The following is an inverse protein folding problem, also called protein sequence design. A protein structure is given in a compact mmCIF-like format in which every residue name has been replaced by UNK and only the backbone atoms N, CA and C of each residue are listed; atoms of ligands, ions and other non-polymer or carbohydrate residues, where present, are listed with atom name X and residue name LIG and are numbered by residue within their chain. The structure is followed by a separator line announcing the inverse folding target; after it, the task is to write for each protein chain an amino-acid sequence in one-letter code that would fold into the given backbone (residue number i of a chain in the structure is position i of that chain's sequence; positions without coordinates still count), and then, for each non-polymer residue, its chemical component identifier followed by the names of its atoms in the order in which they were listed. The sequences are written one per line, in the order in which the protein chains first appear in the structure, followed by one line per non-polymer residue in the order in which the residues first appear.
data_IF_005304612858
#
_entry.id   IF_005304612858
#
_cell.length_a   1.000
_cell.length_b   1.000
_cell.length_c   1.000
_cell.angle_alpha   90.00
_cell.angle_beta   90.00
_cell.angle_gamma   90.00
#
_symmetry.space_group_name_H-M   'P 1'
#
loop_
_entity.id
_entity.type
_entity.pdbx_description
1 polymer ?
#
# COMPACT_ATOMS: atom_id res chain seq x y z
N UNK A 1 -26.41 18.37 20.18
CA UNK A 1 -25.63 19.37 19.61
C UNK A 1 -24.12 19.29 19.61
N UNK A 2 -23.66 18.43 20.94
CA UNK A 2 -22.09 18.16 20.47
C UNK A 2 -22.09 17.04 20.08
N UNK A 3 -22.99 15.91 19.34
CA UNK A 3 -22.25 15.33 18.71
C UNK A 3 -22.52 15.61 17.24
N UNK A 4 -22.92 16.58 16.68
CA UNK A 4 -22.48 17.09 15.29
C UNK A 4 -21.22 17.67 15.34
N UNK A 5 -20.49 18.50 16.31
CA UNK A 5 -19.03 18.65 16.72
C UNK A 5 -18.51 17.42 16.91
N UNK A 6 -18.98 15.97 17.45
CA UNK A 6 -17.84 15.23 17.36
C UNK A 6 -18.20 14.31 16.32
N UNK A 7 -18.68 14.41 15.04
CA UNK A 7 -19.07 13.80 13.73
C UNK A 7 -18.29 14.51 13.19
N UNK A 8 -18.34 16.08 12.95
CA UNK A 8 -17.58 16.79 12.19
C UNK A 8 -16.02 16.75 12.07
N UNK A 9 -15.70 16.41 13.53
CA UNK A 9 -14.34 16.63 14.16
C UNK A 9 -13.74 15.40 13.62
N UNK A 10 -14.33 14.14 13.73
CA UNK A 10 -13.63 13.38 13.33
C UNK A 10 -13.92 12.98 11.54
N UNK A 11 -15.00 12.94 11.15
CA UNK A 11 -14.76 13.41 9.55
C UNK A 11 -13.49 14.47 8.86
N UNK A 12 -13.80 15.64 9.41
CA UNK A 12 -12.58 16.40 9.24
C UNK A 12 -10.58 15.87 9.60
N UNK A 13 -10.27 14.96 10.66
CA UNK A 13 -9.18 14.67 10.75
C UNK A 13 -9.62 13.63 9.49
N UNK A 14 -10.36 12.46 9.54
CA UNK A 14 -10.30 10.96 8.70
C UNK A 14 -9.71 11.85 7.50
N UNK A 15 -10.59 13.54 6.97
CA UNK A 15 -10.22 13.63 5.66
C UNK A 15 -8.57 14.39 5.18
N UNK A 16 -8.32 14.71 6.84
CA UNK A 16 -6.81 15.54 6.75
C UNK A 16 -6.08 14.32 6.22
N UNK A 17 -6.06 12.99 7.11
CA UNK A 17 -5.28 11.94 6.53
C UNK A 17 -5.17 11.36 5.39
N UNK A 18 -6.58 11.24 4.76
CA UNK A 18 -6.53 10.91 3.20
C UNK A 18 -5.69 11.89 2.66
N UNK A 19 -6.10 12.90 2.51
CA UNK A 19 -5.25 14.39 2.07
C UNK A 19 -3.65 13.98 2.15
N UNK A 20 -3.08 13.96 3.61
CA UNK A 20 -1.82 13.25 3.56
C UNK A 20 -1.30 12.16 2.36
N UNK A 21 -1.92 11.19 2.75
CA UNK A 21 -2.20 9.75 1.97
C UNK A 21 -1.80 10.11 0.62
N UNK A 22 -2.98 10.75 0.01
CA UNK A 22 -3.12 11.35 -1.50
C UNK A 22 -1.71 11.98 -1.78
N UNK A 23 -1.39 12.81 -1.15
CA UNK A 23 -0.36 13.62 -1.24
C UNK A 23 1.01 12.97 -1.47
N UNK A 24 1.00 11.96 -0.32
CA UNK A 24 2.12 10.61 0.15
C UNK A 24 2.53 9.89 -1.92
N UNK A 25 1.28 9.46 -1.98
CA UNK A 25 0.73 8.75 -3.15
C UNK A 25 1.41 9.57 -4.67
N UNK A 26 0.89 10.59 -4.85
CA UNK A 26 1.41 11.70 -6.15
C UNK A 26 2.76 11.84 -5.37
N UNK A 27 3.43 12.27 -4.80
CA UNK A 27 5.18 12.46 -4.77
C UNK A 27 5.72 11.62 -4.74
N UNK A 28 5.27 9.71 -4.76
CA UNK A 28 6.11 8.91 -4.88
C UNK A 28 5.48 8.12 -6.13
N UNK A 29 4.46 8.84 -7.33
CA UNK A 29 4.42 8.04 -8.56
C UNK A 29 5.65 7.74 -9.60
N UNK A 30 6.41 8.93 -9.45
CA UNK A 30 7.57 8.75 -10.46
C UNK A 30 8.67 7.79 -9.49
N UNK A 31 8.76 7.28 -8.48
CA UNK A 31 9.66 6.50 -7.13
C UNK A 31 9.25 5.32 -7.98
N UNK A 32 10.71 4.47 -8.52
CA UNK A 32 10.38 2.95 -8.47
C UNK A 32 10.07 2.10 -7.27
N UNK A 33 9.20 1.47 -7.87
CA UNK A 33 9.03 -0.11 -6.90
C UNK A 33 8.05 0.56 -5.92
N UNK A 34 7.65 2.05 -6.02
CA UNK A 34 6.60 2.33 -4.74
C UNK A 34 5.22 1.97 -5.11
N UNK A 35 4.82 1.54 -4.09
CA UNK A 35 3.28 0.53 -3.84
C UNK A 35 2.19 1.90 -3.28
N UNK A 36 1.18 2.15 -3.94
CA UNK A 36 0.16 2.76 -3.84
C UNK A 36 -0.42 2.42 -1.94
N UNK A 37 -0.42 3.72 -1.52
CA UNK A 37 -1.17 3.10 -0.30
C UNK A 37 -2.87 3.27 -0.07
N UNK A 38 -3.75 3.09 0.52
CA UNK A 38 -4.93 3.58 0.53
C UNK A 38 -5.32 3.58 1.80
N UNK A 39 -6.82 4.59 2.57
CA UNK A 39 -6.86 4.29 3.42
C UNK A 39 -8.13 3.77 3.44
N UNK A 40 -8.29 3.02 4.51
CA UNK A 40 -10.10 2.29 4.73
C UNK A 40 -11.03 2.75 5.67
N UNK A 41 -11.86 2.78 6.11
CA UNK A 41 -12.78 3.79 6.27
C UNK A 41 -13.43 2.89 7.34
N UNK A 42 -13.76 3.12 8.55
CA UNK A 42 -15.12 2.29 9.04
C UNK A 42 -15.79 3.60 10.03
N UNK A 43 -17.28 2.78 10.11
CA UNK A 43 -18.18 3.78 10.91
C UNK A 43 -17.55 3.38 11.82
N UNK A 44 -18.39 4.41 12.95
CA UNK A 44 -18.02 4.06 14.68
C UNK A 44 -19.89 3.89 14.88
N UNK A 45 -19.70 3.36 15.96
CA UNK A 45 -20.91 2.68 16.39
C UNK A 45 -22.02 3.67 16.49
N UNK A 46 -22.97 3.25 16.07
CA UNK A 46 -24.52 4.53 15.95
C UNK A 46 -24.92 4.24 17.82
N UNK A 47 -25.75 5.22 17.89
CA UNK A 47 -26.52 5.56 19.29
C UNK A 47 -27.70 5.41 18.81
N UNK A 48 -28.14 4.20 19.21
CA UNK A 48 -29.36 3.68 19.17
C UNK A 48 -30.72 4.43 20.35
N UNK A 49 -31.56 5.33 19.29
CA UNK A 49 -32.68 6.30 20.20
C UNK A 49 -33.38 5.63 20.33
N UNK A 50 -33.98 4.36 19.68
CA UNK A 50 -35.44 3.80 19.64
C UNK A 50 -34.57 2.45 19.25
N UNK A 51 -35.09 0.91 19.99
CA UNK A 51 -34.81 0.22 19.61
C UNK A 51 -35.88 -0.46 18.25
N UNK A 52 -35.87 -1.57 17.68
CA UNK A 52 -36.13 -2.00 16.81
C UNK A 52 -37.23 -2.69 17.33
N UNK A 53 -38.93 -2.64 17.57
CA UNK A 53 -39.49 -3.37 18.40
C UNK A 53 -40.82 -3.91 17.64
N UNK A 54 -40.94 -4.95 17.45
CA UNK A 54 -42.28 -5.75 16.98
C UNK A 54 -43.11 -6.58 18.23
N UNK A 55 -43.96 -6.03 17.71
CA UNK A 55 -45.24 -6.08 18.73
C UNK A 55 -46.53 -6.68 18.20
N UNK A 56 -46.60 -8.01 18.16
CA UNK A 56 -47.91 -9.11 18.24
C UNK A 56 -48.93 -8.09 18.45
N UNK A 57 -49.78 -7.75 17.58
CA UNK A 57 -51.11 -7.08 18.55
C UNK A 57 -51.97 -8.68 18.69
N UNK A 58 -52.35 -9.00 19.82
CA UNK A 58 -52.89 -9.88 19.95
C UNK A 58 -54.24 -9.77 20.38
N UNK A 59 -55.29 -9.36 18.97
CA UNK A 59 -56.50 -9.27 18.62
C UNK A 59 -57.22 -10.63 17.85
N UNK A 60 -58.07 -10.99 18.57
CA UNK A 60 -58.94 -12.09 18.17
C UNK A 60 -59.26 -12.58 16.72
N UNK A 61 -59.60 -11.28 16.45
CA UNK A 61 -59.96 -11.24 14.91
C UNK A 61 -59.45 -10.95 13.34
N UNK A 62 -58.79 -11.56 13.03
CA UNK A 62 -58.40 -11.43 11.01
C UNK A 62 -57.88 -10.56 10.76
N UNK A 63 -56.45 -10.28 11.47
CA UNK A 63 -55.20 -10.19 10.48
C UNK A 63 -54.05 -9.63 11.33
N UNK A 64 -53.15 -10.03 11.80
CA UNK A 64 -52.15 -10.19 12.52
C UNK A 64 -51.15 -8.77 11.82
N UNK A 65 -51.56 -7.54 11.93
CA UNK A 65 -50.59 -6.37 11.41
C UNK A 65 -49.58 -6.39 12.23
N UNK A 66 -48.14 -6.83 12.01
CA UNK A 66 -47.43 -6.83 12.81
C UNK A 66 -46.87 -5.49 12.38
N UNK A 67 -46.98 -4.48 13.48
CA UNK A 67 -46.33 -3.29 13.55
C UNK A 67 -45.20 -3.28 14.09
N UNK A 68 -44.33 -3.35 12.86
CA UNK A 68 -42.60 -2.90 13.09
C UNK A 68 -42.23 -1.62 13.16
N UNK A 69 -42.39 -1.28 14.69
CA UNK A 69 -41.38 -0.46 14.56
C UNK A 69 -39.87 -0.03 14.04
N UNK A 70 -39.40 0.89 13.47
CA UNK A 70 -37.90 0.81 12.96
C UNK A 70 -37.27 1.33 13.93
N UNK A 71 -36.15 0.86 14.10
CA UNK A 71 -35.35 1.68 14.99
C UNK A 71 -34.74 2.98 14.63
N UNK A 72 -34.74 3.81 15.45
CA UNK A 72 -34.17 4.88 14.91
C UNK A 72 -32.56 4.82 15.84
N UNK A 73 -31.61 5.19 14.83
CA UNK A 73 -30.26 5.21 14.62
C UNK A 73 -29.21 6.23 14.39
N UNK A 74 -28.68 6.73 15.55
CA UNK A 74 -27.58 7.85 14.77
C UNK A 74 -26.03 7.48 14.71
N UNK A 75 -25.86 7.71 13.43
CA UNK A 75 -24.56 7.81 13.12
C UNK A 75 -23.41 8.36 14.27
N UNK A 76 -22.62 8.07 14.55
CA UNK A 76 -21.55 8.72 15.45
C UNK A 76 -20.39 9.55 14.43
N UNK A 77 -19.88 8.93 13.30
CA UNK A 77 -18.95 9.54 12.70
C UNK A 77 -17.86 8.40 11.85
N UNK A 78 -17.01 8.68 11.60
CA UNK A 78 -16.04 7.62 10.82
C UNK A 78 -14.56 7.61 11.52
N UNK A 79 -14.17 6.31 10.80
CA UNK A 79 -12.51 6.59 11.71
C UNK A 79 -11.95 6.01 10.52
N UNK A 80 -10.52 5.73 10.55
CA UNK A 80 -9.30 5.53 9.79
C UNK A 80 -9.23 4.31 10.62
N UNK A 81 -9.35 2.77 9.74
CA UNK A 81 -9.55 1.59 10.02
C UNK A 81 -8.02 0.59 10.04
N UNK A 82 -7.47 1.02 8.80
CA UNK A 82 -6.39 0.68 8.03
C UNK A 82 -5.51 1.83 7.40
N UNK A 83 -4.55 1.58 7.14
CA UNK A 83 -3.74 1.87 5.85
C UNK A 83 -3.03 0.61 4.93
N UNK A 84 -3.60 0.30 4.33
CA UNK A 84 -3.70 -0.60 3.00
C UNK A 84 -2.53 -0.42 2.07
N UNK A 85 -1.72 -1.20 1.38
CA UNK A 85 -0.66 -1.03 0.44
C UNK A 85 -1.19 -2.02 -0.58
N UNK A 86 -1.28 -1.54 -1.84
CA UNK A 86 -1.63 -1.85 -2.96
C UNK A 86 -0.55 -2.90 -4.02
N UNK A 87 -0.39 -3.59 -3.72
CA UNK A 87 1.34 -4.32 -4.40
C UNK A 87 0.59 -4.86 -6.18
N UNK A 88 -0.42 -4.83 -6.65
CA UNK A 88 -0.37 -4.74 -7.99
C UNK A 88 1.10 -4.26 -8.82
N UNK A 89 1.30 -4.78 -9.79
CA UNK A 89 2.38 -4.75 -10.49
C UNK A 89 2.29 -3.21 -11.37
N UNK A 90 3.25 -2.11 -11.19
CA UNK A 90 3.49 -1.04 -11.67
C UNK A 90 3.67 -1.38 -13.29
N UNK A 91 3.41 -0.35 -14.35
CA UNK A 91 4.32 -0.23 -15.21
C UNK A 91 5.57 -0.79 -15.39
N UNK A 92 6.23 -1.21 -16.32
CA UNK A 92 7.47 -1.59 -16.60
C UNK A 92 8.02 -0.73 -17.63
N UNK A 93 9.17 -0.05 -17.24
CA UNK A 93 10.17 0.84 -17.60
C UNK A 93 11.25 0.17 -18.40
N UNK A 94 11.81 0.18 -20.07
CA UNK A 94 12.91 -0.37 -20.21
C UNK A 94 13.63 0.44 -20.10
N UNK A 95 15.09 0.30 -19.71
CA UNK A 95 15.88 1.11 -19.24
C UNK A 95 17.16 0.72 -20.23
N UNK A 96 18.55 1.24 -20.25
CA UNK A 96 20.07 0.51 -20.90
C UNK A 96 20.75 0.12 -19.65
N UNK A 97 20.13 0.14 -18.58
CA UNK A 97 21.39 -0.21 -17.39
C UNK A 97 21.11 -1.64 -16.82
N UNK A 98 22.40 -2.16 -16.79
CA UNK A 98 22.34 -4.12 -16.98
C UNK A 98 21.91 -4.08 -15.65
N UNK A 99 21.92 -3.67 -14.37
CA UNK A 99 21.79 -3.87 -13.04
C UNK A 99 20.33 -3.45 -13.00
N UNK A 100 19.66 -3.13 -13.65
CA UNK A 100 18.14 -2.55 -13.44
C UNK A 100 17.28 -3.78 -13.98
N UNK A 101 16.59 -4.39 -13.04
CA UNK A 101 16.05 -5.60 -12.93
C UNK A 101 14.42 -5.08 -12.23
N UNK A 102 13.88 -6.20 -13.13
CA UNK A 102 11.96 -5.83 -12.44
C UNK A 102 11.92 -7.30 -12.48
N UNK A 103 10.61 -7.23 -11.66
CA UNK A 103 9.94 -8.45 -11.37
C UNK A 103 8.23 -8.37 -11.98
N UNK A 104 8.06 -9.23 -12.99
CA UNK A 104 6.94 -9.41 -13.53
C UNK A 104 6.00 -10.22 -12.68
N UNK A 105 5.59 -10.56 -12.42
CA UNK A 105 4.16 -11.17 -11.77
C UNK A 105 4.36 -10.85 -10.07
N UNK A 106 4.15 -11.50 -8.95
CA UNK A 106 4.77 -11.89 -7.72
C UNK A 106 5.75 -12.19 -7.17
N UNK A 107 6.19 -11.15 -6.68
CA UNK A 107 7.69 -11.75 -5.49
C UNK A 107 8.23 -10.84 -5.17
N UNK A 108 9.13 -10.58 -4.25
CA UNK A 108 10.08 -9.23 -3.90
C UNK A 108 11.29 -9.69 -3.85
N UNK A 109 12.52 -8.80 -4.49
CA UNK A 109 13.83 -8.82 -4.00
C UNK A 109 14.30 -8.61 -2.49
N UNK A 110 14.95 -10.00 -1.95
CA UNK A 110 14.73 -9.49 -0.89
C UNK A 110 16.87 -9.30 -0.75
N UNK A 111 16.92 -8.24 0.53
CA UNK A 111 18.31 -7.28 0.73
C UNK A 111 18.63 -7.79 2.04
N UNK A 112 20.04 -7.72 2.43
CA UNK A 112 20.42 -7.88 4.10
C UNK A 112 21.15 -6.65 4.18
N UNK A 113 20.20 -5.81 5.34
CA UNK A 113 20.29 -4.66 6.15
C UNK A 113 22.15 -5.43 6.82
N UNK A 114 22.94 -4.05 7.17
CA UNK A 114 24.02 -4.57 7.97
C UNK A 114 24.03 -4.98 9.30
N UNK A 115 22.78 -4.54 10.10
CA UNK A 115 22.36 -5.58 11.43
C UNK A 115 21.69 -7.15 11.07
N UNK A 116 22.36 -7.40 9.59
CA UNK A 116 21.65 -8.90 9.43
C UNK A 116 19.92 -8.75 9.64
N UNK A 117 19.56 -7.79 9.50
CA UNK A 117 18.30 -8.33 9.03
C UNK A 117 17.57 -8.30 7.24
N UNK A 118 16.57 -9.16 7.37
CA UNK A 118 16.02 -9.36 5.85
C UNK A 118 15.03 -8.39 5.82
N UNK A 119 14.94 -7.57 4.70
CA UNK A 119 14.13 -6.50 4.17
C UNK A 119 13.64 -7.00 2.57
N UNK A 120 12.66 -6.27 1.94
CA UNK A 120 12.03 -6.95 1.04
C UNK A 120 11.37 -5.98 0.35
N UNK A 121 11.86 -5.45 -1.15
CA UNK A 121 11.40 -4.69 -2.36
C UNK A 121 10.83 -5.37 -3.45
N UNK A 122 9.77 -4.44 -4.19
CA UNK A 122 9.89 -4.49 -5.61
C UNK A 122 10.90 -3.25 -6.32
N UNK A 123 11.50 -2.34 -5.62
CA UNK A 123 12.96 -1.76 -6.61
C UNK A 123 13.55 -2.74 -6.82
N UNK A 124 14.21 -2.53 -8.44
CA UNK A 124 15.14 -3.38 -8.41
C UNK A 124 15.82 -2.28 -9.39
N UNK A 125 15.96 -1.11 -8.91
CA UNK A 125 17.84 -0.39 -9.41
C UNK A 125 18.66 -0.78 -8.94
N UNK A 126 19.23 -1.65 -9.36
CA UNK A 126 20.03 -2.37 -8.10
C UNK A 126 22.03 -1.26 -8.60
N UNK A 127 22.45 -1.61 -7.80
CA UNK A 127 23.98 -0.93 -8.28
C UNK A 127 25.33 -1.70 -7.64
N UNK A 128 26.40 -1.93 -7.74
CA UNK A 128 27.40 -2.14 -7.73
C UNK A 128 28.23 -1.58 -6.75
N UNK A 129 28.42 -2.59 -5.47
CA UNK A 129 29.61 -1.96 -4.47
C UNK A 129 31.31 -2.01 -4.71
N UNK A 130 32.11 -1.57 -4.18
CA UNK A 130 33.31 -1.78 -4.37
C UNK A 130 33.69 -3.17 -4.15
N UNK A 131 33.02 -3.80 -3.60
CA UNK A 131 33.52 -5.18 -3.19
C UNK A 131 33.01 -6.28 -4.44
N UNK A 132 32.33 -5.72 -5.69
CA UNK A 132 31.34 -6.51 -6.42
C UNK A 132 30.20 -6.97 -6.23
N UNK A 133 29.48 -6.63 -4.81
CA UNK A 133 28.31 -7.35 -4.51
C UNK A 133 26.79 -6.58 -4.94
N UNK A 134 26.16 -6.84 -5.42
CA UNK A 134 24.64 -6.55 -6.27
C UNK A 134 24.26 -5.92 -4.95
N UNK A 135 24.10 -4.33 -4.54
CA UNK A 135 23.83 -4.22 -3.57
C UNK A 135 22.08 -2.80 -4.42
N UNK A 136 21.19 -2.54 -3.25
CA UNK A 136 20.26 -1.85 -3.59
C UNK A 136 20.58 -0.28 -3.41
N UNK A 137 20.09 0.69 -3.64
CA UNK A 137 20.01 2.16 -3.70
C UNK A 137 20.70 2.70 -2.57
N UNK A 138 19.85 2.14 -1.44
CA UNK A 138 20.18 2.66 -0.03
C UNK A 138 21.12 1.42 0.51
N UNK A 139 22.15 0.98 -0.04
CA UNK A 139 22.81 0.07 0.20
C UNK A 139 23.00 -0.98 0.70
N UNK A 140 22.04 -1.81 1.06
CA UNK A 140 21.83 -3.35 1.09
C UNK A 140 21.65 -4.03 0.38
N UNK A 141 22.64 -5.46 0.87
CA UNK A 141 22.99 -6.23 -0.03
C UNK A 141 22.05 -7.68 -0.26
N UNK A 142 21.85 -7.75 -1.67
CA UNK A 142 21.16 -8.40 -2.27
C UNK A 142 21.25 -9.95 -2.00
N UNK A 143 20.36 -10.68 -1.24
CA UNK A 143 20.28 -11.62 -0.59
C UNK A 143 19.42 -13.15 -1.38
N UNK A 144 20.06 -14.46 -2.10
CA UNK A 144 21.54 -14.44 -1.50
C UNK A 144 22.28 -13.42 -2.23
N UNK A 145 23.82 -13.47 -1.80
CA UNK A 145 24.66 -11.96 -1.93
C UNK A 145 25.47 -13.14 -3.64
N UNK A 146 25.11 -11.66 -4.61
CA UNK A 146 25.52 -12.35 -6.16
C UNK A 146 26.82 -11.30 -6.43
N UNK A 147 28.16 -12.01 -6.29
CA UNK A 147 29.43 -11.35 -6.80
C UNK A 147 29.94 -10.99 -7.73
N UNK A 148 29.85 -9.90 -8.56
CA UNK A 148 30.37 -9.33 -9.99
C UNK A 148 31.35 -9.36 -9.95
N UNK A 149 32.42 -10.16 -10.47
CA UNK A 149 33.89 -10.25 -10.86
C UNK A 149 34.52 -8.82 -11.61
N UNK A 150 35.54 -8.48 -10.70
CA UNK A 150 35.77 -6.99 -11.66
C UNK A 150 36.36 -6.56 -12.92
N UNK A 151 37.04 -7.98 -13.80
CA UNK A 151 36.87 -7.76 -15.46
C UNK A 151 35.43 -8.03 -16.02
N UNK A 152 34.19 -8.00 -15.37
CA UNK A 152 32.80 -8.51 -16.49
C UNK A 152 32.78 -7.93 -17.15
N UNK A 153 32.76 -7.58 -18.40
CA UNK A 153 32.76 -6.98 -19.66
C UNK A 153 30.62 -6.55 -19.81
N UNK A 154 30.30 -7.80 -19.73
CA UNK A 154 28.95 -7.56 -19.84
C UNK A 154 28.15 -8.73 -18.81
N UNK A 155 26.76 -8.25 -17.96
CA UNK A 155 26.24 -8.75 -17.23
C UNK A 155 24.59 -9.38 -17.80
N UNK A 156 24.51 -10.38 -18.03
CA UNK A 156 22.95 -10.62 -18.38
C UNK A 156 21.96 -11.65 -17.33
N UNK A 157 21.40 -11.03 -17.33
CA UNK A 157 20.18 -11.91 -16.07
C UNK A 157 18.88 -12.69 -16.57
N UNK A 158 19.19 -14.08 -16.80
CA UNK A 158 17.89 -14.76 -17.13
C UNK A 158 16.53 -14.67 -16.53
N UNK A 159 15.60 -14.82 -17.07
CA UNK A 159 14.24 -14.73 -16.64
C UNK A 159 14.39 -15.58 -15.27
N UNK A 160 14.91 -16.68 -15.11
CA UNK A 160 14.79 -17.52 -13.83
C UNK A 160 15.79 -17.09 -12.96
N UNK A 161 16.16 -16.03 -13.05
CA UNK A 161 17.25 -15.13 -12.29
C UNK A 161 18.56 -15.59 -12.05
N UNK A 162 18.81 -16.16 -12.69
CA UNK A 162 20.43 -16.86 -13.06
C UNK A 162 21.17 -15.39 -13.75
N UNK A 163 22.59 -15.28 -12.60
CA UNK A 163 23.43 -14.31 -13.29
C UNK A 163 24.54 -14.61 -14.05
N UNK A 164 24.80 -14.05 -14.82
CA UNK A 164 25.78 -14.55 -15.94
C UNK A 164 26.68 -13.33 -16.13
N UNK A 165 28.20 -13.72 -15.92
CA UNK A 165 29.00 -12.31 -16.25
C UNK A 165 29.92 -13.05 -17.46
N UNK A 166 30.01 -12.06 -18.60
CA UNK A 166 31.40 -12.09 -19.02
C UNK A 166 32.40 -11.58 -18.62
N UNK A 167 33.90 -12.74 -18.63
CA UNK A 167 35.08 -12.29 -17.76
C UNK A 167 35.93 -11.97 -18.78
N UNK A 168 36.64 -11.35 -18.93
CA UNK A 168 38.06 -11.28 -19.89
C UNK A 168 37.60 -10.56 -21.48
N UNK A 169 36.43 -10.93 -21.89
CA UNK A 169 36.00 -10.77 -22.86
C UNK A 169 35.56 -12.53 -23.40
N UNK A 170 35.65 -13.60 -22.61
CA UNK A 170 35.54 -15.00 -23.20
C UNK A 170 34.14 -15.23 -23.44
N UNK A 171 34.16 -16.13 -25.04
CA UNK A 171 32.81 -16.24 -25.44
C UNK A 171 31.81 -16.55 -24.54
N UNK A 172 32.13 -17.91 -23.40
CA UNK A 172 31.22 -18.44 -22.77
C UNK A 172 31.03 -17.78 -21.28
N UNK A 173 29.68 -16.61 -21.13
CA UNK A 173 28.96 -16.59 -20.05
C UNK A 173 29.31 -17.58 -19.09
N UNK A 174 29.94 -17.09 -17.71
CA UNK A 174 30.01 -17.57 -16.39
C UNK A 174 28.57 -17.15 -15.75
N UNK A 175 27.97 -18.40 -14.79
CA UNK A 175 27.00 -18.10 -14.08
C UNK A 175 28.28 -17.75 -12.93
N UNK A 176 27.57 -16.57 -12.22
CA UNK A 176 27.73 -16.00 -10.92
C UNK A 176 27.12 -16.04 -10.01
N UNK A 177 25.97 -16.33 -9.77
CA UNK A 177 24.73 -16.60 -8.85
C UNK A 177 23.39 -16.48 -9.01
N UNK A 178 22.17 -16.36 -8.68
CA UNK A 178 20.76 -16.45 -8.81
C UNK A 178 20.24 -15.89 -8.21
N UNK A 179 19.35 -14.91 -8.86
CA UNK A 179 18.36 -13.85 -7.54
C UNK A 179 17.68 -14.94 -7.42
N UNK A 180 17.01 -14.85 -5.83
CA UNK A 180 15.73 -15.43 -5.60
C UNK A 180 14.68 -14.33 -5.35
N UNK A 181 13.20 -14.86 -5.55
CA UNK A 181 12.05 -13.70 -5.19
C UNK A 181 11.56 -14.40 -3.85
N UNK A 182 11.02 -13.42 -2.91
CA UNK A 182 10.27 -14.26 -1.45
C UNK A 182 8.91 -13.73 -1.69
N UNK A 183 8.10 -14.76 -2.03
CA UNK A 183 6.92 -14.45 -2.04
C UNK A 183 6.12 -14.38 -0.38
N UNK A 184 4.81 -13.70 -0.46
CA UNK A 184 3.95 -13.88 0.90
C UNK A 184 2.65 -14.55 0.63
N UNK A 185 2.43 -15.19 1.77
CA UNK A 185 0.59 -15.32 1.70
C UNK A 185 -0.38 -14.63 1.59
N UNK A 186 -0.02 -13.26 2.30
CA UNK A 186 -0.41 -11.82 2.76
C UNK A 186 0.02 -10.99 2.96
N UNK A 187 0.56 -10.54 1.36
CA UNK A 187 1.57 -9.13 1.31
C UNK A 187 1.00 -7.87 1.97
N UNK A 188 -0.26 -7.46 2.33
CA UNK A 188 -0.98 -6.74 2.47
C UNK A 188 -0.74 -6.45 4.42
N UNK A 189 -0.06 -7.76 5.13
CA UNK A 189 0.49 -7.36 6.12
C UNK A 189 2.00 -7.28 6.23
N UNK A 190 3.29 -6.91 5.23
CA UNK A 190 3.77 -6.28 5.55
C UNK A 190 3.88 -4.87 6.44
N UNK A 191 5.31 -4.75 7.04
CA UNK A 191 5.22 -3.67 7.77
C UNK A 191 6.37 -2.90 6.75
N UNK A 192 6.10 -1.14 6.52
CA UNK A 192 6.42 -0.70 5.71
C UNK A 192 7.93 0.07 6.79
N UNK A 193 9.00 -0.28 6.34
CA UNK A 193 10.04 0.36 6.78
C UNK A 193 11.02 0.95 6.35
N UNK A 194 10.53 2.26 5.47
CA UNK A 194 10.97 2.93 4.53
C UNK A 194 12.14 2.88 3.39
N UNK A 195 12.12 3.75 2.78
CA UNK A 195 12.56 3.59 1.24
C UNK A 195 12.14 2.93 0.57
N UNK A 196 10.80 2.27 0.46
CA UNK A 196 10.67 1.02 -0.20
C UNK A 196 10.68 -0.08 -0.01
N UNK A 197 11.22 -0.09 1.50
CA UNK A 197 11.61 -1.95 2.08
C UNK A 197 10.77 -2.13 2.80
N UNK A 198 10.13 -3.55 2.80
CA UNK A 198 9.17 -3.86 3.61
C UNK A 198 9.71 -5.26 4.79
N UNK A 199 9.27 -5.56 5.92
CA UNK A 199 9.68 -6.35 6.69
C UNK A 199 8.24 -7.30 7.01
N UNK A 200 8.86 -8.77 7.07
CA UNK A 200 7.88 -9.84 7.10
C UNK A 200 7.19 -9.82 8.74
N UNK A 201 5.86 -9.95 9.00
CA UNK A 201 5.70 -9.83 10.29
C UNK A 201 4.38 -11.10 10.53
N UNK A 202 3.80 -11.07 11.40
CA UNK A 202 3.37 -12.53 11.61
C UNK A 202 1.84 -12.49 10.63
N UNK A 203 1.51 -11.10 10.49
CA UNK A 203 0.17 -10.90 9.37
C UNK A 203 0.58 -11.77 8.14
N UNK A 204 1.65 -11.24 7.55
CA UNK A 204 2.23 -11.18 6.54
C UNK A 204 2.65 -12.60 6.14
N UNK A 205 3.08 -13.92 7.18
CA UNK A 205 3.04 -14.92 7.21
C UNK A 205 4.88 -14.99 6.71
N UNK A 206 5.65 -15.96 6.83
CA UNK A 206 6.51 -16.49 6.40
C UNK A 206 7.06 -16.28 4.96
N UNK A 207 8.27 -15.84 4.88
CA UNK A 207 8.72 -15.61 3.28
C UNK A 207 8.85 -16.74 2.48
N UNK A 208 8.11 -17.12 1.41
CA UNK A 208 8.10 -18.37 0.44
C UNK A 208 9.42 -17.91 -0.59
N UNK A 209 10.94 -18.58 -0.27
CA UNK A 209 11.99 -18.34 -1.01
C UNK A 209 11.76 -19.42 -2.06
N UNK A 210 11.51 -18.39 -3.40
CA UNK A 210 11.36 -19.38 -4.81
C UNK A 210 12.51 -19.07 -5.93
N UNK A 211 13.03 -19.62 -6.81
CA UNK A 211 13.70 -19.47 -7.95
C UNK A 211 11.98 -18.45 -8.79
N UNK A 212 12.67 -17.42 -9.05
CA UNK A 212 11.44 -16.94 -10.42
C UNK A 212 11.32 -17.81 -11.63
N UNK A 213 9.85 -17.80 -11.94
CA UNK A 213 9.21 -18.53 -13.39
C UNK A 213 8.76 -19.82 -12.51
N UNK A 214 8.69 -20.22 -11.38
CA UNK A 214 8.71 -21.18 -10.76
C UNK A 214 7.69 -20.89 -9.75
N UNK A 215 6.47 -21.89 -9.50
CA UNK A 215 5.34 -22.11 -8.22
C UNK A 215 4.65 -20.55 -8.24
N UNK A 216 4.17 -20.09 -8.97
CA UNK A 216 3.82 -19.13 -9.56
C UNK A 216 4.37 -17.53 -8.81
N UNK A 217 5.79 -17.78 -8.69
CA UNK A 217 6.42 -16.66 -8.31
C UNK A 217 6.74 -15.90 -9.77
N UNK A 218 7.01 -14.66 -10.15
CA UNK A 218 7.37 -14.08 -11.05
C UNK A 218 8.50 -13.92 -11.66
N UNK A 219 8.86 -13.51 -12.66
CA UNK A 219 10.09 -13.76 -13.71
C UNK A 219 10.55 -12.23 -13.70
N UNK A 220 12.16 -12.34 -13.77
CA UNK A 220 12.94 -11.31 -13.67
C UNK A 220 13.20 -10.95 -14.76
N UNK A 221 13.15 -9.67 -15.21
CA UNK A 221 12.83 -8.75 -16.45
C UNK A 221 14.18 -7.98 -16.19
N UNK A 222 15.70 -7.82 -16.96
CA UNK A 222 16.65 -7.14 -17.32
C UNK A 222 16.10 -6.08 -17.87
N UNK A 223 16.93 -5.22 -17.89
CA UNK A 223 16.73 -3.82 -18.33
C UNK A 223 15.94 -3.03 -17.96
N UNK A 224 14.71 -3.41 -17.24
CA UNK A 224 13.82 -2.51 -17.03
C UNK A 224 13.45 -2.11 -15.09
N UNK A 225 12.84 -1.45 -14.89
CA UNK A 225 12.30 -1.23 -13.57
C UNK A 225 11.25 -0.99 -13.60
N UNK A 226 10.30 -1.61 -12.33
CA UNK A 226 8.97 -1.37 -12.11
C UNK A 226 8.48 0.10 -11.79
N UNK A 227 8.17 1.22 -12.44
CA UNK A 227 7.20 1.87 -11.83
C UNK A 227 6.48 1.91 -10.81
N UNK A 228 6.04 3.26 -10.01
CA UNK A 228 5.04 3.25 -9.12
C UNK A 228 3.75 2.98 -9.86
N UNK A 229 2.52 2.08 -9.30
CA UNK A 229 1.50 1.66 -9.95
C UNK A 229 0.23 2.91 -9.65
N UNK A 230 0.65 4.24 -8.75
CA UNK A 230 -0.19 5.62 -8.48
C UNK A 230 -0.34 5.82 -9.87
N UNK A 231 -1.68 6.35 -10.18
CA UNK A 231 -2.38 6.98 -11.16
C UNK A 231 -2.65 8.38 -10.63
N UNK A 232 -1.69 9.05 -11.39
CA UNK A 232 -1.64 10.49 -11.10
C UNK A 232 -3.09 11.34 -10.85
N UNK A 233 -3.24 10.96 -12.23
CA UNK A 233 -4.50 11.69 -12.42
C UNK A 233 -5.83 11.48 -11.51
N UNK A 234 -6.07 9.91 -11.37
CA UNK A 234 -7.11 9.62 -10.29
C UNK A 234 -6.55 10.04 -9.10
N UNK A 235 -5.59 9.76 -8.49
CA UNK A 235 -5.32 10.77 -7.23
C UNK A 235 -5.61 12.58 -7.12
N UNK A 236 -5.22 12.95 -8.12
CA UNK A 236 -5.55 14.39 -7.80
C UNK A 236 -7.25 14.61 -8.49
N UNK A 237 -7.79 13.67 -8.79
CA UNK A 237 -9.14 13.61 -8.68
C UNK A 237 -9.72 13.55 -7.28
N UNK A 238 -9.29 12.32 -6.70
CA UNK A 238 -9.76 12.29 -5.40
C UNK A 238 -9.22 13.47 -4.43
N UNK A 239 -8.05 13.71 -4.39
CA UNK A 239 -7.52 14.90 -3.72
C UNK A 239 -8.52 16.25 -3.57
N UNK A 240 -9.11 16.39 -4.73
CA UNK A 240 -9.98 17.61 -4.96
C UNK A 240 -11.60 17.30 -4.64
N UNK A 241 -11.95 16.05 -4.75
CA UNK A 241 -13.12 15.53 -3.59
C UNK A 241 -12.81 15.57 -2.43
N UNK A 242 -11.44 14.96 -1.97
CA UNK A 242 -11.33 15.11 -0.28
C UNK A 242 -11.22 16.44 0.17
N UNK A 243 -10.58 17.75 -0.82
CA UNK A 243 -10.07 19.18 -0.56
C UNK A 243 -12.08 19.73 -0.56
N UNK A 244 -13.49 18.94 -1.19
CA UNK A 244 -14.29 19.59 -1.37
C UNK A 244 -15.22 19.18 -0.33
N UNK A 245 -15.04 18.07 0.35
CA UNK A 245 -15.35 17.46 1.78
C UNK A 245 -15.12 18.22 2.43
N UNK A 246 -13.35 18.05 2.98
CA UNK A 246 -13.43 19.68 4.09
C UNK A 246 -14.24 20.90 4.27
N UNK A 247 -14.11 21.59 3.07
CA UNK A 247 -14.86 22.47 2.97
C UNK A 247 -16.56 22.58 3.43
N UNK A 248 -16.82 21.22 2.46
CA UNK A 248 -18.65 21.28 2.99
C UNK A 248 -18.57 21.12 4.78
N UNK A 249 -17.61 20.08 5.44
CA UNK A 249 -17.86 19.74 6.61
C UNK A 249 -17.21 21.29 7.63
N UNK A 250 -16.35 22.13 6.73
CA UNK A 250 -16.21 23.35 7.60
C UNK A 250 -17.55 24.58 7.48
N UNK A 251 -18.26 23.95 6.54
CA UNK A 251 -19.62 24.69 6.04
C UNK A 251 -20.77 24.61 7.11
N UNK A 252 -20.59 23.27 7.07
CA UNK A 252 -21.27 22.24 8.08
C UNK A 252 -21.30 23.19 9.72
N UNK A 253 -20.06 22.86 10.04
CA UNK A 253 -19.55 23.27 11.51
C UNK A 253 -19.88 24.97 11.47
N UNK A 254 -19.87 25.56 10.60
CA UNK A 254 -20.24 26.87 11.02
C UNK A 254 -21.97 27.44 11.10
N UNK A 255 -22.41 26.55 10.17
CA UNK A 255 -23.65 26.56 10.22
C UNK A 255 -24.31 26.03 11.60
N UNK A 256 -23.90 25.21 11.96
CA UNK A 256 -23.96 24.76 13.52
C UNK A 256 -23.54 25.58 14.55
N UNK A 257 -22.93 26.02 14.38
CA UNK A 257 -22.36 27.35 15.51
C UNK A 257 -22.95 28.98 15.29
N UNK A 258 -23.91 28.52 14.09
CA UNK A 258 -24.66 29.66 13.76
C UNK A 258 -26.34 29.46 14.41
N UNK A 259 -26.62 28.36 14.56
CA UNK A 259 -27.71 27.56 15.04
C UNK A 259 -27.90 27.77 16.42
N UNK A 260 -26.53 27.61 17.10
CA UNK A 260 -26.11 27.63 18.48
C UNK A 260 -26.46 28.62 19.06
N UNK A 261 -25.69 30.05 18.51
CA UNK A 261 -25.84 31.37 18.68
C UNK A 261 -27.04 32.35 18.48
N UNK A 262 -27.84 31.63 17.51
CA UNK A 262 -29.32 31.80 17.79
C UNK A 262 -29.88 31.44 18.63
N UNK A 263 -29.98 30.17 19.07
CA UNK A 263 -30.70 29.69 20.06
C UNK A 263 -30.61 30.41 21.21
N UNK A 264 -29.08 30.21 21.68
CA UNK A 264 -28.75 31.17 22.80
C UNK A 264 -29.16 32.47 23.07
N UNK A 265 -29.15 33.19 21.83
CA UNK A 265 -30.07 34.47 21.69
C UNK A 265 -31.36 34.49 21.99
N UNK A 266 -32.11 33.44 22.07
CA UNK A 266 -33.61 33.78 22.48
C UNK A 266 -33.61 33.39 23.82
N UNK A 267 -33.20 33.37 24.72
CA UNK A 267 -33.66 33.06 26.02
C UNK A 267 -33.15 34.27 26.88
#
# INVERSE_FOLDING_TARGET
MFQQFNISRSGFGTYQKMMFNITNNISNAQTPGYKQTRVELATLFPIILQEAEVKYAEDEDLNPYIKKKRGIELGTGVRIEAISTDFSEGNLQVTKNELDVSVRGEGFFQFRKPDGEIVYSRAGNLARDVDGNIISQSGYVLDPPVRIPNNTTKLTIDPEGRVFANVNNEAIPREIGQILLARFSNPDGLKNVGNNFYQETIDSGEPLVEVPGRNAAGQVVQYSIENSNVDIIKEMMDMIMTQKGLELLGKAMQAGEAMLKAGMGMT
#
